data_IF_370846047791
#
_entry.id   IF_370846047791
#
_cell.length_a   1.000
_cell.length_b   1.000
_cell.length_c   1.000
_cell.angle_alpha   90.00
_cell.angle_beta   90.00
_cell.angle_gamma   90.00
#
_symmetry.space_group_name_H-M   'P 1'
#
loop_
_entity.id
_entity.type
_entity.pdbx_description
1 polymer ?
#
# COMPACT_ATOMS: atom_id res chain seq x y z
N UNK A 1 -0.78 17.99 -14.65
CA UNK A 1 0.46 16.52 -14.01
C UNK A 1 0.23 15.27 -14.60
N UNK A 2 0.79 14.54 -15.25
CA UNK A 2 0.86 13.48 -15.45
C UNK A 2 1.36 12.14 -14.34
N UNK A 3 0.69 11.05 -14.67
CA UNK A 3 0.50 10.18 -13.22
C UNK A 3 1.37 9.31 -14.50
N UNK A 4 2.61 8.20 -13.99
CA UNK A 4 2.93 7.56 -14.51
C UNK A 4 2.40 5.89 -14.46
N UNK A 5 2.30 5.07 -15.66
CA UNK A 5 1.30 3.81 -15.63
C UNK A 5 2.50 2.87 -16.04
N UNK A 6 2.62 1.90 -15.14
CA UNK A 6 3.17 1.00 -14.64
C UNK A 6 2.61 -0.12 -15.74
N UNK A 7 1.50 -0.30 -15.57
CA UNK A 7 0.89 -1.29 -16.88
C UNK A 7 -0.45 -1.11 -17.63
N UNK A 8 -0.56 -1.51 -18.59
CA UNK A 8 -1.66 -0.49 -19.41
C UNK A 8 -2.39 -2.33 -20.12
N UNK A 9 -3.75 -2.47 -19.82
CA UNK A 9 -4.04 -3.56 -21.05
C UNK A 9 -5.89 -3.04 -21.54
N UNK A 10 -6.66 -3.33 -22.06
CA UNK A 10 -8.04 -3.15 -22.63
C UNK A 10 -8.70 -2.72 -21.73
N UNK A 11 -8.63 -3.44 -20.31
CA UNK A 11 -9.86 -3.96 -19.31
C UNK A 11 -9.44 -2.92 -18.18
N UNK A 12 -7.98 -2.50 -17.81
CA UNK A 12 -7.37 -1.93 -16.55
C UNK A 12 -6.20 -1.43 -16.99
N UNK A 13 -5.53 -0.80 -16.03
CA UNK A 13 -4.24 0.03 -16.10
C UNK A 13 -4.25 0.09 -14.14
N UNK A 14 -2.61 -0.06 -14.53
CA UNK A 14 -2.17 0.06 -13.03
C UNK A 14 -0.84 1.18 -12.94
N UNK A 15 -1.21 2.45 -11.70
CA UNK A 15 -0.61 3.36 -11.95
C UNK A 15 0.45 3.51 -10.50
N UNK A 16 1.75 4.24 -10.69
CA UNK A 16 2.15 4.44 -9.47
C UNK A 16 1.70 6.04 -8.95
N UNK A 17 0.91 5.62 -7.65
CA UNK A 17 -0.19 7.34 -6.73
C UNK A 17 1.42 7.40 -6.30
N UNK A 18 1.68 8.48 -6.48
CA UNK A 18 2.60 9.27 -5.63
C UNK A 18 2.28 9.79 -4.33
N UNK A 19 3.14 9.97 -3.00
CA UNK A 19 2.64 10.22 -1.73
C UNK A 19 2.20 12.06 -2.33
N UNK A 20 0.93 11.91 -0.91
CA UNK A 20 0.49 13.70 -0.77
C UNK A 20 -0.44 13.59 -1.43
N UNK A 21 -0.78 12.78 -2.92
CA UNK A 21 -2.04 12.56 -3.68
C UNK A 21 -2.99 11.87 -3.33
N UNK A 22 -4.22 12.58 -2.96
CA UNK A 22 -5.33 12.05 -1.97
C UNK A 22 -6.47 11.39 -4.03
N UNK A 23 -6.87 10.08 -3.32
CA UNK A 23 -7.64 9.69 -4.39
C UNK A 23 -9.05 9.72 -4.32
N UNK A 24 -9.39 10.53 -3.47
CA UNK A 24 -10.81 11.06 -3.78
C UNK A 24 -10.63 13.00 -3.75
N UNK A 25 -12.13 13.22 -4.34
CA UNK A 25 -12.03 14.44 -4.41
C UNK A 25 -12.02 15.25 -3.12
N UNK A 26 -10.85 15.65 -3.02
CA UNK A 26 -10.91 16.62 -2.31
C UNK A 26 -11.70 18.09 -2.38
N UNK A 27 -11.93 18.97 -2.06
CA UNK A 27 -12.88 19.96 -2.50
C UNK A 27 -12.08 21.15 -3.23
N UNK A 28 -10.83 21.09 -3.35
CA UNK A 28 -10.03 21.47 -4.14
C UNK A 28 -9.24 21.08 -5.23
N UNK A 29 -9.12 19.87 -5.36
CA UNK A 29 -8.27 19.07 -6.61
C UNK A 29 -9.11 18.40 -7.27
N UNK A 30 -8.47 18.19 -8.16
CA UNK A 30 -8.94 17.42 -9.79
C UNK A 30 -9.18 16.23 -9.30
N UNK A 31 -9.92 14.94 -9.19
CA UNK A 31 -10.11 14.07 -8.49
C UNK A 31 -9.36 13.31 -9.41
N UNK A 32 -8.12 12.26 -9.14
CA UNK A 32 -7.40 11.29 -9.43
C UNK A 32 -8.02 10.52 -11.00
N UNK A 33 -9.21 9.83 -10.67
CA UNK A 33 -10.03 9.56 -12.17
C UNK A 33 -9.87 10.79 -13.02
N UNK A 34 -10.30 11.85 -12.53
CA UNK A 34 -10.51 12.60 -13.66
C UNK A 34 -9.12 13.08 -14.69
N UNK A 35 -7.78 13.30 -13.95
CA UNK A 35 -6.75 13.53 -14.15
C UNK A 35 -6.51 12.12 -15.21
N UNK A 36 -6.50 11.03 -14.51
CA UNK A 36 -6.79 9.87 -15.52
C UNK A 36 -7.07 9.39 -16.61
N UNK A 37 -8.34 9.90 -16.82
CA UNK A 37 -9.67 9.51 -18.12
C UNK A 37 -8.68 10.89 -18.90
N UNK A 38 -8.30 12.12 -18.72
CA UNK A 38 -7.96 13.26 -19.52
C UNK A 38 -6.35 12.70 -20.15
N UNK A 39 -5.41 12.14 -19.17
CA UNK A 39 -4.21 11.16 -19.71
C UNK A 39 -4.68 10.81 -20.74
N UNK A 40 -5.42 9.81 -20.70
CA UNK A 40 -5.73 8.52 -21.57
C UNK A 40 -6.70 8.83 -22.56
N UNK A 41 -7.24 9.89 -22.62
CA UNK A 41 -7.90 10.23 -23.75
C UNK A 41 -9.11 9.59 -23.24
N UNK A 42 -9.48 8.86 -22.50
CA UNK A 42 -10.78 7.99 -22.29
C UNK A 42 -12.05 8.71 -21.47
N UNK A 43 -13.42 8.63 -21.51
CA UNK A 43 -13.92 9.79 -21.04
C UNK A 43 -14.25 9.42 -19.99
N UNK A 44 -13.67 8.48 -18.79
CA UNK A 44 -13.70 7.82 -17.67
C UNK A 44 -12.59 6.70 -17.11
N UNK A 45 -12.37 6.65 -16.22
CA UNK A 45 -11.98 5.41 -15.62
C UNK A 45 -12.56 4.74 -13.99
N UNK A 46 -12.49 3.96 -13.93
CA UNK A 46 -12.93 3.26 -12.30
C UNK A 46 -12.02 3.15 -11.15
N UNK A 47 -12.16 3.49 -10.05
CA UNK A 47 -11.60 3.69 -8.81
C UNK A 47 -11.74 2.48 -8.32
N UNK A 48 -11.33 1.07 -8.61
CA UNK A 48 -11.44 -0.24 -7.82
C UNK A 48 -11.16 -0.69 -6.35
N UNK A 49 -9.98 0.26 -6.04
CA UNK A 49 -9.29 -0.09 -4.27
C UNK A 49 -8.69 1.42 -4.39
N UNK A 50 -8.40 1.90 -3.21
CA UNK A 50 -7.72 2.78 -2.82
C UNK A 50 -6.60 2.88 -1.48
N UNK A 51 -5.49 3.71 -2.15
CA UNK A 51 -4.33 4.29 -1.49
C UNK A 51 -4.77 5.12 -0.15
N UNK A 52 -4.17 5.64 1.09
CA UNK A 52 -4.28 6.29 1.91
C UNK A 52 -3.18 7.65 0.77
N UNK A 53 -3.93 9.16 1.11
CA UNK A 53 -2.89 10.16 0.98
C UNK A 53 -1.41 9.93 0.91
N UNK A 54 -0.86 9.58 2.17
CA UNK A 54 0.41 9.15 2.30
C UNK A 54 1.36 8.36 2.23
N UNK A 55 0.41 7.36 1.34
CA UNK A 55 0.57 6.11 0.94
C UNK A 55 1.00 6.55 -0.43
N UNK A 56 2.36 5.70 -0.85
CA UNK A 56 2.56 6.12 -2.09
C UNK A 56 2.19 4.41 -3.08
N UNK A 57 2.60 4.30 -4.64
CA UNK A 57 2.69 2.84 -5.21
C UNK A 57 1.56 2.40 -5.73
N UNK A 58 1.29 0.98 -6.28
CA UNK A 58 0.82 0.93 -7.02
C UNK A 58 -1.12 0.59 -6.80
N UNK A 59 -1.40 1.46 -8.00
CA UNK A 59 -3.35 1.32 -8.03
C UNK A 59 -3.55 1.04 -8.78
N UNK A 60 -4.94 0.27 -8.88
CA UNK A 60 -5.30 -0.26 -10.47
C UNK A 60 -6.54 0.55 -10.29
N UNK A 61 -6.99 0.80 -11.39
CA UNK A 61 -8.42 1.51 -12.33
C UNK A 61 -8.29 0.80 -13.31
N UNK A 62 -9.92 0.15 -13.34
CA UNK A 62 -10.61 -0.05 -14.57
C UNK A 62 -10.73 0.60 -15.88
N UNK A 63 -10.87 0.61 -16.62
CA UNK A 63 -11.06 1.13 -18.12
C UNK A 63 -12.74 0.80 -18.68
N UNK A 64 -13.39 0.29 -18.07
CA UNK A 64 -15.11 -0.36 -18.57
C UNK A 64 -15.89 -0.76 -16.89
N UNK A 65 -16.51 -0.74 -17.10
CA UNK A 65 -17.68 -1.21 -16.18
C UNK A 65 -17.64 -2.72 -15.72
N UNK A 66 -17.41 -3.33 -17.06
CA UNK A 66 -17.28 -4.78 -16.29
C UNK A 66 -16.31 -5.10 -15.86
N UNK A 67 -15.09 -4.82 -15.91
CA UNK A 67 -13.62 -4.63 -15.54
C UNK A 67 -13.78 -4.01 -13.90
N UNK A 68 -14.28 -2.80 -14.04
CA UNK A 68 -14.50 -2.88 -12.28
C UNK A 68 -15.66 -3.24 -11.61
N UNK A 69 -16.73 -4.21 -12.10
CA UNK A 69 -17.51 -4.93 -10.97
C UNK A 69 -16.81 -6.26 -10.55
N UNK A 70 -15.50 -6.85 -11.89
CA UNK A 70 -14.75 -7.84 -11.56
C UNK A 70 -14.00 -7.67 -10.37
N UNK A 71 -13.13 -6.54 -11.10
CA UNK A 71 -12.37 -5.87 -9.70
C UNK A 71 -12.99 -5.73 -8.32
N UNK A 72 -13.78 -5.44 -7.98
CA UNK A 72 -14.62 -5.02 -7.03
C UNK A 72 -15.02 -6.75 -6.34
N UNK A 73 -15.07 -7.47 -7.32
CA UNK A 73 -15.68 -8.94 -6.81
C UNK A 73 -14.43 -9.57 -6.31
N UNK A 74 -12.99 -9.40 -7.10
CA UNK A 74 -11.99 -9.68 -6.83
C UNK A 74 -11.37 -8.98 -5.39
N UNK A 75 -11.42 -7.48 -5.02
CA UNK A 75 -11.58 -7.34 -3.80
C UNK A 75 -11.90 -7.96 -2.66
N UNK A 76 -13.28 -7.73 -3.06
CA UNK A 76 -14.10 -8.40 -1.69
C UNK A 76 -13.80 -10.14 -1.52
N UNK A 77 -13.69 -10.81 -2.46
CA UNK A 77 -13.20 -12.40 -2.44
C UNK A 77 -12.12 -12.26 -1.57
N UNK A 78 -10.69 -11.18 -1.44
CA UNK A 78 -9.84 -11.25 -1.37
C UNK A 78 -8.55 -12.18 -2.58
N UNK A 79 -9.06 -11.96 -3.50
CA UNK A 79 -8.34 -12.66 -4.57
C UNK A 79 -7.37 -11.68 -5.41
N UNK A 80 -7.22 -10.41 -4.64
CA UNK A 80 -5.84 -9.47 -5.50
C UNK A 80 -5.13 -9.52 -3.99
N UNK A 81 -3.35 -10.16 -4.05
CA UNK A 81 -2.51 -10.60 -3.02
C UNK A 81 -2.25 -9.21 -2.98
N UNK A 82 -1.66 -8.07 -1.96
CA UNK A 82 -0.98 -7.29 -1.66
C UNK A 82 0.51 -7.02 -0.80
N UNK A 83 1.10 -6.47 -1.16
CA UNK A 83 2.45 -6.65 -0.67
C UNK A 83 2.40 -5.28 -0.65
N UNK A 84 3.08 -4.65 0.78
CA UNK A 84 3.41 -3.06 0.69
C UNK A 84 5.05 -2.97 1.82
N UNK A 85 5.59 -1.80 1.08
CA UNK A 85 7.20 -1.78 2.32
C UNK A 85 6.94 -0.83 3.02
N UNK A 86 7.30 -0.64 4.51
CA UNK A 86 7.37 0.23 5.32
C UNK A 86 8.67 0.39 6.36
N UNK A 87 8.81 1.53 6.32
CA UNK A 87 10.22 1.75 7.35
C UNK A 87 9.38 2.24 8.57
N UNK A 88 9.98 1.28 9.71
CA UNK A 88 10.54 2.39 11.19
C UNK A 88 11.55 2.52 11.80
N UNK A 89 11.58 3.01 12.38
CA UNK A 89 13.18 3.71 13.25
C UNK A 89 12.93 3.22 14.75
N UNK A 90 11.62 2.05 14.96
CA UNK A 90 11.83 1.14 16.68
C UNK A 90 11.31 0.27 16.10
N UNK A 91 12.34 -0.72 17.72
CA UNK A 91 12.45 -2.46 17.26
C UNK A 91 10.80 -2.83 17.49
N UNK A 92 10.27 -3.95 16.65
CA UNK A 92 8.97 -4.24 16.62
C UNK A 92 9.44 -5.48 18.14
N UNK A 93 8.37 -5.63 18.94
CA UNK A 93 7.83 -6.62 19.29
C UNK A 93 7.95 -7.99 19.27
N UNK A 94 8.05 -8.37 17.89
CA UNK A 94 8.34 -9.57 17.29
C UNK A 94 8.37 -8.92 15.84
N UNK A 95 9.80 -9.99 15.18
CA UNK A 95 10.21 -9.78 13.91
C UNK A 95 9.06 -10.46 13.20
N UNK A 96 8.55 -11.11 13.16
CA UNK A 96 7.27 -11.81 11.65
C UNK A 96 6.25 -12.42 12.65
N UNK A 97 5.10 -11.95 11.75
CA UNK A 97 3.96 -13.12 12.63
C UNK A 97 2.77 -12.27 11.74
N UNK A 98 0.90 -12.86 12.59
CA UNK A 98 0.15 -12.45 12.08
C UNK A 98 -0.11 -11.03 13.34
N UNK A 99 -1.09 -9.86 12.79
CA UNK A 99 -1.63 -9.06 13.21
C UNK A 99 -2.53 -9.40 13.13
N UNK A 100 -3.64 -9.45 14.36
CA UNK A 100 -4.86 -9.84 14.22
C UNK A 100 -5.56 -9.00 15.36
N UNK A 101 -6.63 -8.17 14.79
CA UNK A 101 -8.04 -7.61 16.07
C UNK A 101 -8.88 -6.47 15.43
N UNK A 102 -10.10 -6.22 16.13
CA UNK A 102 -11.24 -5.83 15.23
C UNK A 102 -10.26 -4.26 15.21
N UNK A 103 -10.62 -3.07 14.64
CA UNK A 103 -10.43 -1.79 14.19
C UNK A 103 -11.85 -0.67 15.11
N UNK A 104 -11.45 0.17 16.10
CA UNK A 104 -11.98 0.77 16.68
C UNK A 104 -11.42 2.84 16.06
N UNK A 105 -12.43 3.43 16.34
CA UNK A 105 -12.13 4.98 16.20
C UNK A 105 -11.75 5.84 17.82
N UNK A 106 -10.35 6.36 17.07
CA UNK A 106 -9.63 6.74 18.16
C UNK A 106 -10.03 8.32 18.12
N UNK A 107 -9.51 9.33 18.87
CA UNK A 107 -9.27 10.92 18.87
C UNK A 107 -8.67 10.83 17.58
N UNK A 108 -8.96 12.06 16.80
CA UNK A 108 -8.34 12.88 15.90
C UNK A 108 -8.49 12.06 14.86
N UNK A 109 -9.70 11.54 14.35
CA UNK A 109 -9.66 10.62 12.97
C UNK A 109 -8.86 9.52 13.15
N UNK A 110 -7.75 9.06 13.87
CA UNK A 110 -6.89 7.64 13.92
C UNK A 110 -8.27 6.75 14.54
N UNK A 111 -7.21 5.44 14.61
CA UNK A 111 -8.15 4.20 14.75
C UNK A 111 -6.98 3.35 15.88
N UNK A 112 -7.61 2.39 16.32
CA UNK A 112 -6.92 1.72 17.33
C UNK A 112 -7.00 0.21 16.97
N UNK A 113 -6.27 -1.24 17.58
CA UNK A 113 -6.59 -2.40 17.36
C UNK A 113 -7.17 -2.59 18.99
N UNK A 114 -7.97 -3.37 18.34
CA UNK A 114 -8.60 -4.20 19.81
C UNK A 114 -8.28 -5.53 19.72
N UNK A 115 -8.39 -6.02 21.17
CA UNK A 115 -7.93 -7.27 21.14
C UNK A 115 -9.39 -8.48 20.85
N UNK A 116 -10.91 -7.94 20.22
CA UNK A 116 -11.51 -9.01 20.26
C UNK A 116 -11.02 -8.86 18.59
N UNK A 117 -12.23 -9.97 17.92
CA UNK A 117 -11.94 -10.84 16.57
C UNK A 117 -13.13 -11.31 15.82
N UNK A 118 -14.12 -10.31 15.68
CA UNK A 118 -15.45 -9.84 15.42
C UNK A 118 -15.37 -10.27 13.96
N UNK A 119 -14.81 -9.11 13.45
CA UNK A 119 -14.52 -8.63 11.91
C UNK A 119 -12.91 -7.94 12.16
N UNK A 120 -12.30 -8.94 11.99
CA UNK A 120 -10.64 -8.24 12.92
C UNK A 120 -10.19 -7.68 11.07
N UNK A 121 -9.32 -6.87 11.38
CA UNK A 121 -8.16 -6.40 10.44
C UNK A 121 -6.95 -7.60 10.64
N UNK A 122 -6.38 -8.11 9.42
CA UNK A 122 -5.25 -9.22 9.30
C UNK A 122 -4.29 -8.83 8.62
N UNK A 123 -3.70 -8.83 8.96
CA UNK A 123 -1.97 -8.06 8.53
C UNK A 123 -1.33 -9.41 8.75
N UNK A 124 -0.20 -9.84 7.81
CA UNK A 124 1.13 -10.82 8.16
C UNK A 124 1.97 -9.84 7.85
N UNK A 125 3.05 -10.16 8.28
CA UNK A 125 4.38 -9.24 8.33
C UNK A 125 5.52 -10.05 8.64
N UNK A 126 6.90 -9.37 7.92
CA UNK A 126 7.96 -10.14 8.46
C UNK A 126 9.15 -8.52 8.66
N UNK A 127 10.02 -8.34 9.15
CA UNK A 127 10.90 -7.07 9.73
C UNK A 127 12.14 -7.38 9.28
N UNK A 128 13.25 -6.94 8.38
CA UNK A 128 14.70 -6.85 8.69
C UNK A 128 15.41 -5.60 8.87
N UNK A 129 16.12 -5.93 9.28
CA UNK A 129 17.24 -4.96 9.63
C UNK A 129 17.93 -4.50 8.36
N UNK A 130 18.22 -3.19 8.17
CA UNK A 130 18.57 -2.44 7.02
C UNK A 130 19.87 -1.58 7.56
N UNK A 131 19.78 -0.99 8.36
CA UNK A 131 20.63 -0.04 9.20
C UNK A 131 20.64 -0.25 10.80
N UNK A 132 21.78 0.37 11.48
CA UNK A 132 21.24 0.73 12.94
C UNK A 132 20.15 1.37 13.24
N UNK A 133 18.83 0.95 13.87
CA UNK A 133 17.83 1.92 14.26
C UNK A 133 16.69 1.92 13.38
N UNK A 134 17.34 1.25 11.88
CA UNK A 134 16.00 1.58 11.16
C UNK A 134 15.79 -0.01 10.37
N UNK A 135 14.32 0.18 10.34
CA UNK A 135 13.84 -1.55 10.02
C UNK A 135 13.47 -1.42 8.71
N UNK A 136 12.97 -2.44 7.51
CA UNK A 136 12.46 -2.53 6.63
C UNK A 136 11.33 -3.27 6.93
N UNK A 137 9.96 -3.29 6.72
CA UNK A 137 9.01 -4.24 7.07
C UNK A 137 8.03 -4.51 5.74
N UNK A 138 7.63 -5.63 5.58
CA UNK A 138 6.85 -6.03 4.14
C UNK A 138 5.91 -6.85 5.18
N UNK A 139 4.90 -6.39 4.62
CA UNK A 139 3.73 -6.40 5.14
C UNK A 139 2.37 -6.64 4.00
N UNK A 140 1.78 -7.64 4.08
CA UNK A 140 0.56 -8.44 3.39
C UNK A 140 -0.87 -9.02 3.97
N UNK A 141 -1.33 -7.41 3.93
CA UNK A 141 -2.90 -7.28 4.59
C UNK A 141 -3.40 -8.51 3.71
N UNK A 142 -4.23 -8.94 4.42
CA UNK A 142 -5.79 -10.26 4.13
C UNK A 142 -6.84 -9.69 4.43
N UNK A 143 -6.94 -7.98 4.73
CA UNK A 143 -7.80 -7.66 4.66
C UNK A 143 -7.50 -5.73 4.60
N UNK A 144 -8.95 -5.42 4.04
CA UNK A 144 -8.81 -3.94 3.47
C UNK A 144 -9.43 -2.61 4.62
N UNK A 145 -9.18 -2.52 5.69
CA UNK A 145 -9.74 -1.65 6.55
C UNK A 145 -8.86 -0.53 6.77
N UNK A 146 -9.47 0.71 6.53
CA UNK A 146 -9.04 1.87 6.77
C UNK A 146 -8.15 2.13 8.11
N UNK A 147 -7.07 2.65 7.38
CA UNK A 147 -5.14 3.11 7.83
C UNK A 147 -4.58 1.31 8.34
N UNK A 148 -5.48 0.26 8.06
CA UNK A 148 -5.09 -1.02 8.81
C UNK A 148 -3.44 -1.09 8.78
N UNK A 149 -2.79 -1.21 7.87
CA UNK A 149 -1.02 -1.27 7.95
C UNK A 149 -0.63 -0.47 9.22
N UNK A 150 -1.15 1.06 9.35
CA UNK A 150 -0.62 2.12 9.94
C UNK A 150 -0.61 1.69 11.74
N UNK A 151 -2.17 1.38 11.72
CA UNK A 151 -2.78 1.16 12.84
C UNK A 151 -1.40 -0.34 13.21
N UNK A 152 -1.77 -1.57 12.63
CA UNK A 152 -0.98 -2.27 12.70
C UNK A 152 0.43 -2.48 13.26
N UNK A 153 1.09 -1.55 12.37
CA UNK A 153 2.31 -1.23 13.00
C UNK A 153 2.58 -0.49 14.47
N UNK A 154 1.51 0.43 14.49
CA UNK A 154 1.87 0.76 15.39
C UNK A 154 1.61 -0.39 16.80
N UNK A 155 0.60 -0.89 16.62
CA UNK A 155 0.08 -2.05 17.37
C UNK A 155 1.51 -2.77 18.44
N UNK A 156 2.14 -3.09 16.82
CA UNK A 156 3.67 -3.94 17.64
C UNK A 156 4.50 -3.08 17.83
N UNK A 157 4.04 -1.87 17.78
CA UNK A 157 4.99 -0.79 19.14
C UNK A 157 6.18 -0.28 18.30
N UNK A 158 5.70 -0.34 16.36
CA UNK A 158 7.15 -0.13 15.56
C UNK A 158 6.06 0.94 14.12
N UNK A 159 5.51 1.99 14.83
CA UNK A 159 4.92 2.91 13.73
C UNK A 159 5.66 2.77 12.53
N UNK A 160 5.13 3.28 11.47
CA UNK A 160 5.27 3.79 10.18
C UNK A 160 6.59 5.04 10.65
N UNK A 161 7.91 5.23 9.44
CA UNK A 161 8.32 6.35 10.07
C UNK A 161 7.39 7.81 9.08
N UNK A 162 7.67 8.74 9.48
CA UNK A 162 6.91 9.60 8.84
C UNK A 162 5.45 9.91 8.95
N UNK A 163 4.60 8.82 9.72
CA UNK A 163 3.42 9.00 10.11
C UNK A 163 2.90 9.59 11.17
N UNK A 164 2.41 10.97 10.62
CA UNK A 164 2.31 12.01 12.29
C UNK A 164 0.94 11.54 12.95
N UNK A 165 -0.01 10.48 12.65
CA UNK A 165 -1.12 10.22 12.98
C UNK A 165 -0.81 8.71 14.36
N UNK A 166 0.52 8.24 13.74
CA UNK A 166 0.10 6.87 14.36
C UNK A 166 1.80 7.10 15.02
N UNK A 167 2.42 7.81 14.69
CA UNK A 167 4.08 8.22 15.14
C UNK A 167 4.17 9.31 16.34
N UNK A 168 5.40 9.16 16.32
CA UNK A 168 6.03 10.78 16.81
C UNK A 168 6.39 11.48 15.87
N UNK A 169 6.15 12.79 16.23
CA UNK A 169 7.09 13.46 14.84
C UNK A 169 8.53 13.14 15.67
N UNK A 170 9.53 13.19 14.43
CA UNK A 170 10.95 13.31 14.32
C UNK A 170 11.24 14.33 13.24
N UNK A 171 12.04 15.22 13.86
CA UNK A 171 12.60 16.30 13.09
C UNK A 171 13.03 15.47 11.47
N UNK A 172 13.34 16.18 10.77
CA UNK A 172 13.82 15.92 9.02
C UNK A 172 13.35 14.17 8.90
N UNK A 173 12.18 14.08 8.60
CA UNK A 173 11.27 13.19 7.96
C UNK A 173 10.34 13.96 6.99
N UNK A 174 11.02 13.42 5.63
CA UNK A 174 10.22 13.95 4.40
C UNK A 174 8.78 13.69 3.48
N UNK A 175 8.51 12.64 4.12
CA UNK A 175 7.01 11.52 4.10
C UNK A 175 6.87 10.33 4.78
N UNK A 176 5.09 10.26 4.85
CA UNK A 176 5.52 8.76 5.36
C UNK A 176 5.84 7.33 4.20
N UNK A 177 6.78 6.53 5.14
CA UNK A 177 7.63 5.60 4.71
C UNK A 177 6.45 4.23 4.21
N UNK A 178 5.79 4.73 3.64
CA UNK A 178 5.08 3.24 3.22
C UNK A 178 4.05 3.31 1.79
N UNK A 179 4.65 2.03 1.24
CA UNK A 179 4.50 1.53 -0.50
C UNK A 179 4.00 0.81 -0.76
N UNK A 180 2.98 0.60 -1.36
CA UNK A 180 2.30 -0.11 -2.35
C UNK A 180 3.26 -1.21 -3.63
N UNK A 181 4.23 -2.04 -3.38
CA UNK A 181 5.29 -2.53 -3.85
C UNK A 181 4.55 -3.42 -4.69
N UNK A 182 3.87 -4.62 -4.68
CA UNK A 182 3.27 -5.65 -5.44
C UNK A 182 2.12 -5.90 -5.29
N UNK A 183 1.29 -5.93 -6.36
CA UNK A 183 -0.16 -7.08 -6.59
C UNK A 183 0.02 -7.86 -7.98
N UNK A 184 -0.83 -9.08 -6.88
CA UNK A 184 -0.30 -10.03 -7.70
C UNK A 184 -1.96 -10.76 -7.35
N UNK A 185 -2.72 -11.33 -8.67
CA UNK A 185 -3.79 -11.21 -9.23
C UNK A 185 -4.05 -12.08 -10.26
N UNK A 186 -5.35 -13.16 -10.58
CA UNK A 186 -5.44 -13.22 -12.05
C UNK A 186 -6.73 -12.83 -12.22
N UNK A 187 -6.74 -12.63 -13.92
CA UNK A 187 -8.08 -11.60 -14.05
C UNK A 187 -8.18 -11.92 -15.78
N UNK A 188 -9.41 -12.77 -16.00
CA UNK A 188 -9.98 -13.20 -17.15
C UNK A 188 -8.86 -14.46 -17.32
N UNK A 189 -8.50 -15.24 -16.43
CA UNK A 189 -7.68 -16.51 -16.63
C UNK A 189 -6.01 -16.17 -16.68
N UNK A 190 -5.98 -15.37 -17.04
CA UNK A 190 -4.42 -14.40 -17.13
C UNK A 190 -3.80 -14.28 -15.36
N UNK A 191 -3.13 -14.93 -14.66
CA UNK A 191 -2.05 -14.22 -13.72
C UNK A 191 -0.96 -12.73 -14.01
N UNK A 192 -1.37 -11.93 -12.97
CA UNK A 192 -0.71 -10.51 -13.03
C UNK A 192 -0.08 -10.84 -12.21
N UNK A 193 1.47 -10.39 -12.30
CA UNK A 193 2.19 -9.97 -11.11
C UNK A 193 3.29 -8.69 -11.41
N UNK A 194 2.51 -7.67 -10.54
CA UNK A 194 3.58 -6.08 -10.84
C UNK A 194 4.37 -5.70 -9.49
N UNK A 195 5.21 -5.54 -9.64
CA UNK A 195 6.30 -5.11 -8.90
C UNK A 195 6.94 -3.63 -9.32
N UNK A 196 6.71 -2.98 -8.17
CA UNK A 196 7.16 -1.80 -8.45
C UNK A 196 8.31 -1.05 -7.09
N UNK A 197 9.36 -0.46 -7.54
CA UNK A 197 10.22 0.68 -5.95
C UNK A 197 9.62 1.49 -5.51
N UNK A 198 10.23 2.05 -4.50
CA UNK A 198 9.62 3.46 -4.02
C UNK A 198 10.10 4.35 -4.92
N UNK A 199 10.00 5.47 -5.19
CA UNK A 199 10.76 6.65 -6.19
C UNK A 199 10.82 8.02 -5.63
N UNK A 200 10.38 7.88 -4.24
CA UNK A 200 10.14 9.40 -3.73
C UNK A 200 10.55 8.85 -2.15
N UNK A 201 11.71 9.57 -1.59
CA UNK A 201 11.69 9.36 0.06
C UNK A 201 13.02 8.46 0.13
N UNK A 202 14.11 10.39 0.68
CA UNK A 202 15.28 10.15 1.11
C UNK A 202 16.07 8.46 1.80
N UNK A 203 14.97 8.58 3.09
CA UNK A 203 15.39 7.13 3.47
C UNK A 203 14.88 5.26 2.84
N UNK A 204 13.81 5.93 1.32
CA UNK A 204 13.93 4.65 0.57
C UNK A 204 15.65 3.86 0.00
N UNK A 205 16.32 5.53 -0.84
CA UNK A 205 17.60 5.86 -1.23
C UNK A 205 18.73 5.11 -0.42
N UNK A 206 18.71 4.44 1.13
CA UNK A 206 19.88 4.64 1.56
C UNK A 206 20.31 2.75 1.23
N UNK A 207 21.49 2.74 1.40
CA UNK A 207 22.00 1.29 0.93
C UNK A 207 21.35 0.14 1.17
N UNK A 208 21.29 0.35 2.47
CA UNK A 208 21.18 -0.74 3.28
C UNK A 208 19.19 -1.27 3.40
N UNK A 209 18.73 -0.15 2.64
CA UNK A 209 16.91 -0.03 2.76
C UNK A 209 17.22 -0.85 1.37
N UNK A 210 17.56 -0.47 0.10
CA UNK A 210 17.66 -0.78 -1.48
C UNK A 210 18.00 -2.11 -1.30
N UNK A 211 19.03 -2.70 -0.67
CA UNK A 211 19.60 -4.07 -0.61
C UNK A 211 18.61 -4.77 -0.72
N UNK A 212 17.72 -4.26 0.53
CA UNK A 212 16.60 -5.52 1.35
C UNK A 212 15.38 -5.33 0.55
N UNK A 213 15.01 -4.49 0.03
CA UNK A 213 13.97 -4.35 -1.36
C UNK A 213 14.17 -4.94 -2.06
N UNK A 214 15.15 -4.86 -3.00
CA UNK A 214 16.11 -5.24 -4.22
C UNK A 214 15.81 -6.98 -3.92
N UNK A 215 16.59 -7.51 -2.38
CA UNK A 215 16.47 -8.58 -2.07
C UNK A 215 14.93 -9.42 -1.89
N UNK A 216 14.37 -8.38 -1.31
CA UNK A 216 12.34 -9.09 -1.69
C UNK A 216 11.94 -9.05 -3.05
N UNK A 217 12.03 -7.92 -4.02
CA UNK A 217 11.16 -8.22 -5.25
C UNK A 217 12.02 -9.43 -6.18
N UNK A 218 13.56 -9.75 -6.25
CA UNK A 218 14.02 -10.67 -6.77
C UNK A 218 13.62 -11.93 -6.30
N UNK A 219 13.30 -12.44 -5.04
CA UNK A 219 13.00 -13.92 -4.63
C UNK A 219 11.55 -14.02 -4.74
N UNK A 220 10.62 -13.41 -5.81
CA UNK A 220 9.09 -13.96 -5.94
C UNK A 220 9.24 -14.13 -7.43
N UNK A 221 9.98 -13.75 -8.74
CA UNK A 221 10.12 -13.98 -9.91
C UNK A 221 10.16 -15.31 -10.64
N UNK A 222 10.61 -16.06 -9.51
CA UNK A 222 9.70 -17.75 -10.35
C UNK A 222 8.67 -18.11 -9.81
N UNK A 223 7.83 -18.45 -11.51
CA UNK A 223 6.75 -19.16 -11.46
C UNK A 223 6.81 -20.48 -10.90
N UNK A 224 6.05 -20.51 -9.86
CA UNK A 224 5.41 -21.97 -9.40
C UNK A 224 5.40 -22.63 -10.41
N UNK A 225 5.95 -23.45 -10.90
CA UNK A 225 5.14 -24.61 -11.98
C UNK A 225 4.42 -25.55 -11.83
#
# INVERSE_FOLDING_TARGET
MKLDIVYQTDDFIIIYKPCGLSVHKDQSEIGLTTLLAEQLGVPQVWLVHRLDKVTSGLLILALNAESAAEFFRLFSEHHIQKTYLALSNQKPKKKQGLIVGDMQKARNGAWKLCQSKENPAITRFESVSCEPNLRLFILKPQTGKTHQLRVAMKSLGSPILGDLLYGKNTENIDRTYLHAARLQFEFKGQAFDVFTLPKEGEWWHLDGVMSQIQKFGSVNTEPTI
#
